data_IF_358430447585
#
_entry.id   IF_358430447585
#
_cell.length_a   1.000
_cell.length_b   1.000
_cell.length_c   1.000
_cell.angle_alpha   90.00
_cell.angle_beta   90.00
_cell.angle_gamma   90.00
#
_symmetry.space_group_name_H-M   'P 1'
#
loop_
_entity.id
_entity.type
_entity.pdbx_description
1 polymer ?
#
# COMPACT_ATOMS: atom_id res chain seq x y z
N UNK A 1 15.97 3.01 34.71
CA UNK A 1 16.26 1.39 33.89
C UNK A 1 17.33 1.87 32.75
N UNK A 2 18.51 1.28 32.17
CA UNK A 2 19.05 1.50 31.16
C UNK A 2 18.41 1.07 29.97
N UNK A 3 18.15 1.51 28.90
CA UNK A 3 17.08 0.86 27.76
C UNK A 3 18.19 0.82 27.03
N UNK A 4 18.62 -0.56 26.80
CA UNK A 4 19.45 -1.80 25.98
C UNK A 4 19.18 -1.08 24.45
N UNK A 5 20.09 -0.66 23.90
CA UNK A 5 20.04 -0.16 21.99
C UNK A 5 20.10 -1.69 21.75
N UNK A 6 18.94 -2.13 20.54
CA UNK A 6 19.14 -3.13 19.96
C UNK A 6 20.38 -3.09 18.48
N UNK A 7 19.47 -1.53 17.81
CA UNK A 7 20.59 -1.71 16.41
C UNK A 7 20.69 0.15 16.32
N UNK A 8 21.35 0.37 15.73
CA UNK A 8 21.61 1.57 14.90
C UNK A 8 21.84 1.77 13.72
N UNK A 9 20.75 2.62 13.08
CA UNK A 9 20.95 3.21 11.93
C UNK A 9 20.89 4.44 11.68
N UNK A 10 21.78 4.52 10.58
CA UNK A 10 21.96 6.21 10.20
C UNK A 10 20.91 6.70 8.78
N UNK A 11 19.66 7.56 9.14
CA UNK A 11 18.99 7.73 8.32
C UNK A 11 18.77 8.95 7.41
N UNK A 12 18.49 9.11 5.96
CA UNK A 12 18.08 10.15 6.07
C UNK A 12 16.30 10.26 5.21
N UNK A 13 15.83 11.46 5.93
CA UNK A 13 14.28 11.43 5.50
C UNK A 13 13.92 12.81 4.43
N UNK A 14 13.49 12.57 3.50
CA UNK A 14 12.87 13.51 2.94
C UNK A 14 11.78 13.89 2.57
N UNK A 15 11.15 15.05 3.09
CA UNK A 15 9.90 15.50 2.78
C UNK A 15 9.62 16.36 2.05
N UNK A 16 8.64 15.35 0.73
CA UNK A 16 8.34 15.96 -0.79
C UNK A 16 7.55 17.49 -0.58
N UNK A 17 8.19 18.31 -1.25
CA UNK A 17 7.36 19.36 -1.17
C UNK A 17 5.49 19.89 -1.49
N UNK A 18 4.94 18.19 -1.45
CA UNK A 18 4.01 17.80 -1.75
C UNK A 18 3.35 17.40 -0.35
N UNK A 19 4.37 17.21 0.19
CA UNK A 19 4.15 16.97 2.20
C UNK A 19 2.74 17.62 2.73
N UNK A 20 1.61 16.76 3.30
CA UNK A 20 1.56 15.50 3.83
C UNK A 20 1.12 14.61 2.44
N UNK A 21 0.52 15.04 1.26
CA UNK A 21 0.04 14.08 0.51
C UNK A 21 1.00 12.97 -0.14
N UNK A 22 2.10 13.21 -0.39
CA UNK A 22 2.61 11.90 -0.28
C UNK A 22 3.86 12.26 0.82
N UNK A 23 4.15 10.88 1.13
CA UNK A 23 4.99 9.84 1.66
C UNK A 23 6.41 10.19 1.91
N UNK A 24 7.26 10.34 3.04
CA UNK A 24 8.21 10.63 3.57
C UNK A 24 8.96 9.60 2.60
N UNK A 25 10.46 10.52 1.81
CA UNK A 25 10.97 9.05 1.58
C UNK A 25 12.14 9.09 2.13
N UNK A 26 12.69 7.57 2.56
CA UNK A 26 13.71 7.81 3.13
C UNK A 26 15.04 7.03 2.95
N UNK A 27 16.00 7.39 3.37
CA UNK A 27 17.47 6.17 2.78
C UNK A 27 18.09 5.52 3.95
N UNK A 28 18.53 4.63 4.20
CA UNK A 28 19.76 4.18 4.78
C UNK A 28 20.99 4.94 4.39
N UNK A 29 21.56 5.70 5.51
CA UNK A 29 22.81 6.25 4.92
C UNK A 29 24.44 5.90 5.24
N UNK A 30 24.17 4.73 6.38
CA UNK A 30 24.87 4.13 7.47
C UNK A 30 25.54 2.94 6.61
N UNK A 31 25.00 2.44 5.35
CA UNK A 31 26.09 1.21 4.95
C UNK A 31 25.16 -0.16 5.78
N UNK A 32 24.50 -0.03 7.00
CA UNK A 32 24.05 -1.19 7.69
C UNK A 32 23.09 -2.30 6.73
N UNK A 33 22.27 -1.68 6.25
CA UNK A 33 21.75 -2.09 4.98
C UNK A 33 22.01 -2.72 3.75
N UNK A 34 21.94 -4.15 2.89
CA UNK A 34 22.61 -4.11 1.82
C UNK A 34 21.40 -3.73 0.75
N UNK A 35 21.61 -2.87 0.02
CA UNK A 35 20.94 -2.67 -1.18
C UNK A 35 20.01 -3.57 -1.96
N UNK A 36 19.02 -4.72 -1.56
CA UNK A 36 18.81 -5.18 -1.83
C UNK A 36 16.94 -5.98 -1.58
N UNK A 37 16.02 -6.02 -2.97
CA UNK A 37 14.64 -6.10 -2.98
C UNK A 37 14.35 -6.32 -1.66
N UNK A 38 14.44 -7.45 -0.82
CA UNK A 38 14.33 -8.66 0.20
C UNK A 38 14.62 -7.63 1.39
N UNK A 39 15.49 -6.51 1.74
CA UNK A 39 15.74 -5.75 2.57
C UNK A 39 14.72 -4.48 2.35
N UNK A 40 13.65 -4.44 1.47
CA UNK A 40 12.44 -3.73 1.01
C UNK A 40 13.57 -1.98 0.75
N UNK A 41 14.35 -2.38 -0.03
CA UNK A 41 14.75 -1.23 -0.43
C UNK A 41 15.28 -1.35 -2.45
N UNK A 42 14.32 -0.31 -2.75
CA UNK A 42 14.18 0.21 -3.89
C UNK A 42 15.06 0.26 -4.81
N UNK A 43 15.23 0.32 -6.23
CA UNK A 43 16.60 0.50 -7.20
C UNK A 43 17.14 1.08 -7.21
N UNK A 44 16.54 2.86 -6.72
CA UNK A 44 17.20 4.17 -6.12
C UNK A 44 17.39 4.28 -4.91
N UNK A 45 17.65 3.39 -3.91
CA UNK A 45 18.01 2.99 -2.36
C UNK A 45 17.09 3.77 -1.54
N UNK A 46 15.79 4.09 -1.94
CA UNK A 46 14.78 4.46 -0.90
C UNK A 46 14.21 3.23 -0.54
N UNK A 47 14.38 3.48 0.92
CA UNK A 47 12.94 2.19 2.05
C UNK A 47 11.89 2.59 1.72
N UNK A 48 11.16 1.09 0.98
CA UNK A 48 10.05 1.13 1.16
C UNK A 48 9.25 0.40 2.34
N UNK A 49 9.10 1.59 3.19
CA UNK A 49 8.90 1.45 4.71
C UNK A 49 7.32 1.16 4.50
N UNK A 50 6.37 1.02 4.25
CA UNK A 50 5.46 0.60 4.16
C UNK A 50 4.56 0.78 2.62
N UNK A 51 3.12 0.19 2.40
CA UNK A 51 2.51 0.59 1.02
C UNK A 51 2.11 1.44 1.19
N UNK A 52 1.74 2.31 0.50
CA UNK A 52 1.23 3.51 0.58
C UNK A 52 -0.42 3.89 0.39
N UNK A 53 -0.97 2.41 -0.02
CA UNK A 53 -2.21 2.46 0.19
C UNK A 53 -2.82 1.49 0.92
N UNK A 54 -2.26 1.58 1.93
CA UNK A 54 -2.25 1.43 3.72
C UNK A 54 -2.70 2.07 4.66
N UNK A 55 -1.77 3.38 3.92
CA UNK A 55 -1.98 4.51 4.87
C UNK A 55 -2.90 4.85 5.87
N UNK A 56 -4.00 5.01 5.36
CA UNK A 56 -5.31 5.03 6.26
C UNK A 56 -5.28 4.59 7.53
N UNK A 57 -4.38 3.35 7.26
CA UNK A 57 -4.57 2.56 8.98
C UNK A 57 -3.24 3.05 9.53
N UNK A 58 -2.29 3.10 8.85
CA UNK A 58 -0.88 3.60 9.40
C UNK A 58 -0.31 4.36 9.37
N UNK A 59 -0.44 5.72 9.19
CA UNK A 59 -0.12 7.13 8.75
C UNK A 59 -1.07 7.87 8.26
N UNK A 60 -2.17 8.44 8.51
CA UNK A 60 -2.96 9.08 8.05
C UNK A 60 -2.75 10.14 7.52
N UNK A 61 -3.01 10.71 6.37
CA UNK A 61 -2.77 12.26 6.45
C UNK A 61 -3.83 13.34 7.56
N UNK A 62 -2.60 14.35 7.53
CA UNK A 62 -2.79 14.98 9.28
C UNK A 62 -2.28 14.41 10.28
N UNK A 63 -1.64 13.23 10.26
CA UNK A 63 -1.17 12.57 11.63
C UNK A 63 0.66 13.37 12.13
N UNK A 64 0.78 13.55 12.91
CA UNK A 64 2.03 14.17 12.83
C UNK A 64 3.35 13.43 12.83
N UNK A 65 4.11 13.85 12.43
CA UNK A 65 4.99 13.22 11.67
C UNK A 65 5.98 12.20 13.03
N UNK A 66 6.05 12.45 13.74
CA UNK A 66 6.30 11.86 14.97
C UNK A 66 5.77 10.33 15.25
N UNK A 67 4.35 10.40 14.70
CA UNK A 67 3.71 8.86 14.56
C UNK A 67 4.25 8.24 13.61
N UNK A 68 4.79 8.67 12.63
CA UNK A 68 5.67 8.12 11.65
C UNK A 68 6.65 7.48 11.78
N UNK A 69 7.56 8.30 12.41
CA UNK A 69 8.74 8.07 13.26
C UNK A 69 8.64 6.66 13.94
N UNK A 70 7.44 6.87 15.36
CA UNK A 70 7.64 5.60 16.55
C UNK A 70 6.19 4.55 16.20
N UNK A 71 5.87 4.46 14.55
CA UNK A 71 4.98 3.86 13.85
C UNK A 71 5.76 3.05 12.77
N UNK A 72 5.48 3.47 11.59
CA UNK A 72 6.04 2.84 10.20
C UNK A 72 7.37 2.44 10.33
N UNK A 73 8.22 3.64 10.71
CA UNK A 73 9.57 3.96 10.61
C UNK A 73 10.63 2.95 11.50
N UNK A 74 9.96 2.78 12.18
CA UNK A 74 10.00 2.39 13.52
C UNK A 74 10.36 1.08 13.14
N UNK A 75 8.99 0.49 13.41
CA UNK A 75 8.66 -1.19 12.68
C UNK A 75 9.64 -1.35 11.78
N UNK A 76 9.57 -0.85 10.21
CA UNK A 76 10.75 -1.11 8.92
C UNK A 76 12.05 -1.41 9.83
N UNK A 77 12.50 -0.55 10.73
CA UNK A 77 14.16 -0.44 11.46
C UNK A 77 14.11 -1.71 12.28
N UNK A 78 13.40 -1.92 12.65
CA UNK A 78 13.29 -3.53 14.20
C UNK A 78 13.12 -4.61 12.85
N UNK A 79 12.21 -4.39 12.46
CA UNK A 79 12.32 -5.83 10.84
C UNK A 79 13.56 -6.26 10.31
N UNK A 80 14.55 -4.96 10.01
CA UNK A 80 15.66 -4.79 9.41
C UNK A 80 16.63 -5.65 10.18
N UNK A 81 16.75 -5.42 11.54
CA UNK A 81 17.43 -6.63 12.33
C UNK A 81 17.08 -7.43 12.57
N UNK A 82 15.60 -7.70 12.91
CA UNK A 82 15.57 -9.41 12.97
C UNK A 82 15.19 -10.17 11.44
N UNK A 83 15.36 -9.32 10.64
CA UNK A 83 15.20 -10.30 9.02
C UNK A 83 16.50 -10.62 8.89
N UNK A 84 17.78 -9.76 9.46
CA UNK A 84 18.81 -10.12 9.38
C UNK A 84 19.62 -10.95 10.13
N UNK A 85 19.52 -10.98 11.13
CA UNK A 85 19.45 -12.29 12.18
C UNK A 85 18.63 -13.46 11.80
N UNK A 86 17.11 -13.87 11.34
CA UNK A 86 16.44 -14.85 11.35
C UNK A 86 16.39 -15.23 10.02
N UNK A 87 16.08 -14.26 9.57
CA UNK A 87 15.79 -14.51 7.89
C UNK A 87 14.17 -14.45 7.49
N UNK A 88 13.68 -13.75 8.55
CA UNK A 88 12.58 -13.73 8.99
C UNK A 88 11.60 -12.31 9.10
N UNK A 89 10.45 -12.12 8.16
CA UNK A 89 9.56 -10.43 9.10
C UNK A 89 8.95 -10.75 10.13
N UNK A 90 9.18 -10.14 11.03
CA UNK A 90 8.78 -10.17 12.11
C UNK A 90 6.97 -9.94 12.47
N UNK A 91 6.45 -8.77 11.40
CA UNK A 91 5.45 -8.84 11.22
C UNK A 91 4.27 -9.30 9.66
N UNK A 92 5.56 -9.89 9.23
CA UNK A 92 5.34 -10.65 7.91
C UNK A 92 5.95 -9.51 6.31
N UNK A 93 5.29 -9.83 5.48
CA UNK A 93 5.57 -8.49 4.77
C UNK A 93 4.48 -9.02 3.41
N UNK A 94 4.56 -8.00 2.77
CA UNK A 94 3.74 -7.72 0.93
C UNK A 94 5.56 -8.01 0.11
N UNK A 95 4.76 -8.63 -1.09
CA UNK A 95 5.59 -9.38 -2.23
C UNK A 95 6.13 -7.69 -2.86
N UNK A 96 7.00 -7.88 -3.21
CA UNK A 96 7.30 -6.68 -4.17
C UNK A 96 6.59 -6.74 -5.14
N UNK A 97 6.54 -4.88 -5.43
CA UNK A 97 6.04 -4.49 -6.36
C UNK A 97 4.36 -4.84 -7.48
N UNK A 98 4.22 -5.52 -8.36
CA UNK A 98 2.53 -5.51 -8.36
C UNK A 98 1.87 -6.70 -7.72
N UNK A 99 2.96 -7.75 -7.60
CA UNK A 99 2.58 -8.91 -6.25
C UNK A 99 2.21 -8.12 -5.14
N UNK A 100 2.56 -7.53 -4.33
CA UNK A 100 1.99 -6.68 -3.35
C UNK A 100 1.10 -6.18 -2.93
N UNK A 101 0.86 -5.48 -4.20
CA UNK A 101 -0.56 -4.23 -4.46
C UNK A 101 -1.49 -5.32 -4.60
N UNK A 102 -1.45 -6.16 -5.48
CA UNK A 102 -2.42 -7.79 -5.55
C UNK A 102 -2.63 -7.88 -4.19
N UNK A 103 -1.45 -8.62 -3.54
CA UNK A 103 -2.07 -9.08 -1.78
C UNK A 103 -2.59 -8.18 -1.33
N UNK A 104 -2.66 -6.83 -0.68
CA UNK A 104 -2.83 -5.49 -0.24
C UNK A 104 -4.33 -5.62 -0.54
N UNK A 105 -4.27 -5.53 -1.61
CA UNK A 105 -6.09 -5.10 -2.32
C UNK A 105 -6.97 -6.38 -2.24
N UNK A 106 -6.66 -7.77 -2.04
CA UNK A 106 -7.24 -8.85 -2.07
C UNK A 106 -7.44 -9.06 -0.32
N UNK A 107 -6.56 -8.59 0.37
CA UNK A 107 -7.04 -8.60 2.11
C UNK A 107 -7.82 -7.91 2.70
N UNK A 108 -7.57 -6.37 1.51
CA UNK A 108 -8.68 -5.54 2.31
C UNK A 108 -9.74 -5.64 1.45
N UNK A 109 -9.91 -6.10 0.08
CA UNK A 109 -11.57 -6.29 -0.33
C UNK A 109 -11.73 -7.66 0.03
N UNK A 110 -11.27 -8.48 0.55
CA UNK A 110 -11.27 -10.51 1.10
C UNK A 110 -11.57 -11.03 -0.16
N UNK A 111 -11.25 -10.78 -1.35
CA UNK A 111 -11.23 -11.57 -2.57
C UNK A 111 -10.17 -11.66 -3.27
N UNK A 112 -9.80 -12.98 -3.47
CA UNK A 112 -8.82 -13.57 -4.04
C UNK A 112 -8.50 -13.22 -5.71
N UNK A 113 -9.39 -13.18 -6.29
CA UNK A 113 -9.58 -13.44 -7.84
C UNK A 113 -9.20 -11.72 -7.81
N UNK A 114 -8.19 -11.97 -9.05
CA UNK A 114 -7.19 -10.54 -9.71
C UNK A 114 -8.19 -9.93 -10.71
N UNK A 115 -9.20 -10.62 -11.13
CA UNK A 115 -9.93 -9.32 -12.00
C UNK A 115 -10.99 -9.05 -11.50
N UNK A 116 -11.61 -9.27 -9.89
CA UNK A 116 -12.28 -8.50 -9.24
C UNK A 116 -11.79 -8.04 -8.34
N UNK A 117 -10.36 -7.69 -7.98
CA UNK A 117 -9.65 -6.23 -7.26
C UNK A 117 -9.24 -5.83 -8.34
N UNK A 118 -8.90 -5.91 -9.76
CA UNK A 118 -9.14 -4.97 -11.01
C UNK A 118 -10.13 -3.73 -11.08
N UNK A 119 -11.47 -4.78 -11.41
CA UNK A 119 -12.70 -4.33 -11.20
C UNK A 119 -12.74 -3.21 -9.91
N UNK A 120 -12.59 -3.80 -8.68
CA UNK A 120 -12.91 -2.68 -7.52
C UNK A 120 -11.87 -1.65 -7.58
N UNK A 121 -10.50 -1.71 -7.87
CA UNK A 121 -9.81 -0.15 -8.42
C UNK A 121 -10.25 0.39 -9.22
N UNK A 122 -11.12 -0.34 -10.26
CA UNK A 122 -11.93 1.06 -11.72
C UNK A 122 -12.88 1.83 -10.61
N UNK A 123 -13.50 1.22 -9.77
CA UNK A 123 -14.65 2.06 -9.17
C UNK A 123 -13.92 2.71 -7.79
N UNK A 124 -12.69 2.42 -7.21
CA UNK A 124 -12.59 3.22 -6.19
C UNK A 124 -11.49 4.61 -6.93
N UNK A 125 -11.23 3.81 -8.39
CA UNK A 125 -10.34 5.69 -9.05
C UNK A 125 -11.12 6.52 -9.65
N UNK A 126 -12.18 6.19 -9.69
CA UNK A 126 -13.31 7.52 -10.54
C UNK A 126 -14.52 7.92 -9.13
N UNK A 127 -13.97 9.38 -9.72
CA UNK A 127 -14.81 10.56 -9.00
C UNK A 127 -16.11 10.23 -8.67
N UNK A 128 -16.97 9.81 -9.27
CA UNK A 128 -18.54 9.23 -8.55
C UNK A 128 -18.67 8.08 -8.62
N UNK A 129 -19.50 7.67 -7.72
CA UNK A 129 -19.83 6.40 -7.75
C UNK A 129 -21.11 5.88 -8.12
N UNK A 130 -21.26 5.76 -9.34
CA UNK A 130 -22.80 5.32 -10.42
C UNK A 130 -23.25 4.09 -9.54
N UNK A 131 -24.13 4.25 -8.55
CA UNK A 131 -24.64 2.90 -7.84
C UNK A 131 -25.50 1.89 -8.76
N UNK A 132 -25.94 2.39 -10.09
CA UNK A 132 -26.62 1.74 -11.24
C UNK A 132 -25.95 0.94 -12.13
N UNK A 133 -24.99 1.16 -11.81
CA UNK A 133 -23.78 -0.01 -12.70
C UNK A 133 -23.48 -0.80 -12.02
N UNK A 134 -23.00 -1.84 -12.63
CA UNK A 134 -22.88 -3.48 -11.67
C UNK A 134 -21.98 -3.89 -11.16
N UNK A 135 -22.13 -4.62 -10.36
CA UNK A 135 -21.14 -4.34 -9.09
C UNK A 135 -19.85 -5.31 -9.53
N UNK A 136 -18.55 -5.10 -9.38
CA UNK A 136 -17.40 -4.84 -9.27
C UNK A 136 -16.85 -6.79 -8.59
N UNK A 137 -18.10 -7.32 -7.78
CA UNK A 137 -17.65 -8.34 -7.46
C UNK A 137 -18.30 -9.27 -8.32
N UNK A 138 -18.75 -9.36 -9.70
CA UNK A 138 -19.34 -10.23 -10.29
C UNK A 138 -20.80 -10.71 -9.78
N UNK A 139 -20.94 -10.65 -9.13
CA UNK A 139 -22.66 -11.31 -8.42
C UNK A 139 -23.56 -11.38 -9.67
N UNK A 140 -23.83 -10.11 -10.50
CA UNK A 140 -24.78 -10.19 -11.23
C UNK A 140 -25.39 -9.05 -10.88
N UNK A 141 -25.68 -8.54 -10.08
CA UNK A 141 -26.36 -7.25 -9.03
C UNK A 141 -25.78 -6.04 -9.44
N UNK A 142 -26.41 -5.09 -9.72
CA UNK A 142 -25.90 -3.34 -9.34
C UNK A 142 -25.43 -3.00 -7.91
N UNK A 143 -24.41 -2.08 -7.69
CA UNK A 143 -23.70 -1.54 -7.23
C UNK A 143 -25.03 -1.53 -6.01
N UNK A 144 -25.52 -1.13 -6.14
CA UNK A 144 -26.61 -0.40 -4.85
C UNK A 144 -27.21 -1.59 -4.31
N UNK A 145 -27.60 -3.00 -4.90
CA UNK A 145 -28.02 -3.67 -4.14
C UNK A 145 -27.00 -5.06 -3.74
N UNK A 146 -25.88 -4.63 -3.75
CA UNK A 146 -24.61 -5.45 -3.53
C UNK A 146 -23.18 -5.13 -2.60
N UNK A 147 -22.30 -4.39 -3.22
CA UNK A 147 -21.34 -3.82 -2.54
C UNK A 147 -21.28 -2.51 -2.19
N UNK A 148 -21.78 -1.73 -2.46
CA UNK A 148 -22.69 -0.38 -1.99
C UNK A 148 -21.91 -0.06 -0.54
N UNK A 149 -22.26 -0.28 0.33
CA UNK A 149 -21.49 -0.43 1.65
C UNK A 149 -20.11 -0.71 1.75
N UNK A 150 -19.35 -1.69 1.28
CA UNK A 150 -18.29 -2.08 1.33
C UNK A 150 -17.59 -0.61 0.49
N UNK A 151 -17.86 -0.76 -1.25
CA UNK A 151 -17.18 0.19 -1.50
C UNK A 151 -17.02 1.90 -1.00
N UNK A 152 -18.10 2.29 -0.50
CA UNK A 152 -17.98 3.53 0.51
C UNK A 152 -16.84 3.51 1.27
N UNK A 153 -17.16 2.15 2.26
CA UNK A 153 -16.07 2.14 3.30
C UNK A 153 -14.30 1.92 2.82
N UNK A 154 -14.28 1.34 1.32
CA UNK A 154 -12.94 0.99 0.72
C UNK A 154 -12.87 2.65 0.20
N UNK A 155 -13.79 3.80 -0.20
CA UNK A 155 -13.76 5.52 -0.76
C UNK A 155 -12.95 5.78 0.82
N UNK A 156 -13.51 5.90 1.58
CA UNK A 156 -13.00 6.29 3.07
C UNK A 156 -11.22 6.70 3.37
N UNK A 157 -11.39 5.07 2.87
CA UNK A 157 -9.59 4.41 3.44
C UNK A 157 -8.56 4.93 2.11
N UNK A 158 -9.52 4.66 0.76
CA UNK A 158 -8.17 5.16 -0.33
C UNK A 158 -8.41 5.64 -0.95
N UNK A 159 -7.78 6.91 -1.53
CA UNK A 159 -8.34 8.00 -2.13
C UNK A 159 -7.77 7.77 -3.65
N UNK A 160 -8.82 8.68 -4.42
CA UNK A 160 -8.98 8.23 -5.94
C UNK A 160 -7.85 8.70 -6.48
N UNK A 161 -6.45 8.46 -6.11
CA UNK A 161 -5.31 9.25 -6.36
C UNK A 161 -4.56 7.81 -6.52
N UNK A 162 -4.62 7.48 -4.88
CA UNK A 162 -3.76 6.05 -4.18
C UNK A 162 -4.61 4.69 -5.56
N UNK A 163 -6.17 4.65 -4.99
CA UNK A 163 -6.37 3.50 -6.32
C UNK A 163 -5.98 4.15 -7.68
N UNK A 164 -5.88 5.34 -8.44
CA UNK A 164 -5.20 5.29 -9.31
C UNK A 164 -4.13 4.57 -10.13
N UNK A 165 -3.18 5.13 -8.79
CA UNK A 165 -1.98 4.47 -9.07
C UNK A 165 -1.68 3.43 -8.99
N UNK A 166 -2.32 2.72 -8.10
CA UNK A 166 -2.03 1.02 -8.20
C UNK A 166 -2.79 0.27 -8.90
N UNK A 167 -4.34 1.08 -9.60
CA UNK A 167 -5.31 0.63 -11.14
C UNK A 167 -3.75 0.77 -12.30
N UNK A 168 -3.44 1.51 -12.29
CA UNK A 168 -2.34 1.84 -13.51
C UNK A 168 -1.47 0.69 -13.10
N UNK A 169 -0.80 0.67 -12.39
CA UNK A 169 0.70 -0.48 -12.03
C UNK A 169 -0.01 -1.51 -11.94
N UNK A 170 -1.50 -2.11 -12.04
CA UNK A 170 -1.76 -3.53 -12.19
C UNK A 170 -2.50 -3.73 -13.12
N UNK A 171 -3.14 -2.72 -14.16
CA UNK A 171 -4.01 -2.93 -15.43
C UNK A 171 -2.57 -2.52 -16.45
N UNK A 172 -1.47 -1.97 -16.32
CA UNK A 172 -0.19 -1.84 -17.38
C UNK A 172 0.44 -3.38 -17.48
N UNK A 173 0.04 -4.31 -16.66
CA UNK A 173 0.22 -5.58 -16.40
C UNK A 173 -0.67 -6.04 -17.48
N UNK A 174 -0.93 -6.12 -18.53
CA UNK A 174 -1.27 -6.11 -19.24
C UNK A 174 -2.19 -7.65 -18.80
N UNK A 175 -3.54 -8.14 -19.24
CA UNK A 175 -4.49 -9.09 -19.10
C UNK A 175 -5.98 -8.17 -18.79
N UNK A 176 -6.69 -8.24 -20.17
CA UNK A 176 -8.35 -8.33 -19.83
C UNK A 176 -8.64 -6.61 -19.80
N UNK A 177 -8.45 -5.76 -20.17
CA UNK A 177 -9.02 -4.36 -20.59
C UNK A 177 -10.29 -4.67 -21.95
N UNK A 178 -10.67 -5.18 -22.53
CA UNK A 178 -11.43 -5.20 -24.00
C UNK A 178 -12.22 -5.69 -23.58
N UNK A 179 -13.07 -6.04 -22.76
CA UNK A 179 -14.37 -6.50 -23.12
C UNK A 179 -15.70 -6.65 -21.75
N UNK A 180 -15.44 -5.33 -20.57
CA UNK A 180 -16.36 -5.15 -19.57
C UNK A 180 -16.84 -3.24 -19.96
N UNK A 181 -17.34 -3.18 -21.30
CA UNK A 181 -18.45 -1.83 -20.86
C UNK A 181 -19.52 -2.26 -20.02
N UNK A 182 -19.08 -1.58 -18.61
CA UNK A 182 -20.26 -1.59 -18.10
C UNK A 182 -20.97 -0.20 -18.09
N UNK A 183 -22.02 -0.94 -18.74
CA UNK A 183 -23.50 0.24 -19.45
C UNK A 183 -23.85 -0.07 -17.93
#
# INVERSE_FOLDING_TARGET
>A
MAFAILDVYSVSIILPNTYPSQLPVVYEVGGRLPRKPDHHINPDGSACVMIPDDRWRCFSIGAPFLDYLDGPLHNFFLSQTSFSETGTWPFGQWEHGVKGIYEYYQCLIGIKDNLTVCRFLQILAKNNLKKHYDCPCASGKIIKHCCLNKIRDLRGKVSIEVATKARLQLCQARIFYERSRLR
#
